data_IF_862756171429
#
_entry.id   IF_862756171429
#
_cell.length_a   1.000
_cell.length_b   1.000
_cell.length_c   1.000
_cell.angle_alpha   90.00
_cell.angle_beta   90.00
_cell.angle_gamma   90.00
#
_symmetry.space_group_name_H-M   'P 1'
#
loop_
_entity.id
_entity.type
_entity.pdbx_description
1 polymer ?
#
# COMPACT_ATOMS: atom_id res chain seq x y z
N UNK A 1 -36.33 -1.35 -9.37
CA UNK A 1 -37.84 -0.38 -8.60
C UNK A 1 -37.71 -1.45 -7.04
N UNK A 2 -37.80 -0.13 -6.49
CA UNK A 2 -37.43 -0.21 -4.67
C UNK A 2 -38.86 0.32 -4.43
N UNK A 3 -39.49 -0.74 -3.44
CA UNK A 3 -40.73 -0.10 -3.02
C UNK A 3 -40.25 0.38 -1.30
N UNK A 4 -39.98 1.64 -1.56
CA UNK A 4 -40.01 2.34 0.04
C UNK A 4 -40.63 3.76 0.02
N UNK A 5 -41.83 3.79 1.17
CA UNK A 5 -42.56 4.83 1.44
C UNK A 5 -42.08 6.10 1.82
N UNK A 6 -41.01 5.94 2.19
CA UNK A 6 -40.95 7.21 2.62
C UNK A 6 -39.49 8.11 1.18
N UNK A 7 -39.73 7.30 -0.14
CA UNK A 7 -39.06 7.58 -1.22
C UNK A 7 -40.05 8.06 -1.75
N UNK A 8 -41.50 7.81 -1.56
CA UNK A 8 -42.46 7.95 -2.30
C UNK A 8 -43.31 9.46 -1.75
N UNK A 9 -42.81 9.83 -0.59
CA UNK A 9 -43.49 11.24 0.10
C UNK A 9 -42.04 12.41 0.17
N UNK A 10 -40.99 11.83 -0.54
CA UNK A 10 -39.40 13.04 -0.87
C UNK A 10 -40.57 13.05 -2.66
N UNK A 11 -40.26 14.72 -2.61
CA UNK A 11 -40.43 15.40 -4.52
C UNK A 11 -39.65 14.37 -5.00
N UNK A 12 -39.83 13.99 -6.19
CA UNK A 12 -39.29 13.54 -7.59
C UNK A 12 -37.92 14.25 -7.91
N UNK A 13 -37.95 15.51 -7.60
CA UNK A 13 -36.94 16.30 -8.02
C UNK A 13 -35.85 16.82 -6.65
N UNK A 14 -36.04 16.13 -5.47
CA UNK A 14 -34.75 15.55 -5.16
C UNK A 14 -33.99 14.90 -4.72
N UNK A 15 -34.84 13.57 -5.73
CA UNK A 15 -34.16 12.74 -5.28
C UNK A 15 -33.33 12.36 -6.67
N UNK A 16 -31.78 12.30 -6.37
CA UNK A 16 -30.59 12.41 -7.94
C UNK A 16 -30.80 10.50 -8.82
N UNK A 17 -30.61 11.14 -9.66
CA UNK A 17 -30.58 10.11 -10.68
C UNK A 17 -29.02 8.87 -10.18
N UNK A 18 -28.01 9.74 -9.91
CA UNK A 18 -26.86 9.17 -9.44
C UNK A 18 -26.37 9.62 -7.90
N UNK A 19 -25.82 8.33 -7.26
CA UNK A 19 -24.48 8.58 -6.35
C UNK A 19 -23.79 8.37 -5.79
N UNK A 20 -22.77 8.96 -5.97
CA UNK A 20 -21.39 8.33 -6.11
C UNK A 20 -21.01 8.10 -5.01
N UNK A 21 -20.66 6.59 -4.32
CA UNK A 21 -20.21 5.88 -3.45
C UNK A 21 -18.76 6.12 -2.80
N UNK A 22 -18.16 5.07 -3.98
CA UNK A 22 -16.53 5.04 -3.56
C UNK A 22 -15.55 5.35 -4.98
N UNK A 23 -14.61 5.90 -5.17
CA UNK A 23 -13.87 6.17 -5.54
C UNK A 23 -12.91 5.08 -5.46
N UNK A 24 -12.91 3.94 -6.98
CA UNK A 24 -12.23 2.59 -6.63
C UNK A 24 -11.05 3.46 -7.73
N UNK A 25 -9.87 3.16 -6.88
CA UNK A 25 -8.43 3.98 -6.86
C UNK A 25 -7.75 2.70 -8.18
N UNK A 26 -7.07 2.91 -9.24
CA UNK A 26 -6.06 1.99 -10.25
C UNK A 26 -6.17 0.49 -9.72
N UNK A 27 -5.60 -0.34 -10.68
CA UNK A 27 -5.90 -1.98 -10.15
C UNK A 27 -4.74 -2.96 -9.52
N UNK A 28 -5.51 -3.77 -8.33
CA UNK A 28 -4.37 -3.50 -7.34
C UNK A 28 -3.04 -4.13 -7.74
N UNK A 29 -2.41 -4.45 -8.61
CA UNK A 29 -1.36 -4.90 -9.32
C UNK A 29 -0.17 -3.26 -9.18
N UNK A 30 -1.10 -2.23 -9.75
CA UNK A 30 -0.39 -1.01 -9.81
C UNK A 30 -0.21 -0.68 -8.35
N UNK A 31 -0.88 -0.65 -7.71
CA UNK A 31 -0.88 0.33 -5.96
C UNK A 31 0.47 -0.96 -5.33
N UNK A 32 0.23 -2.31 -5.59
CA UNK A 32 1.29 -3.17 -5.07
C UNK A 32 2.54 -2.82 -5.62
N UNK A 33 3.10 -2.52 -6.91
CA UNK A 33 4.39 -2.06 -7.63
C UNK A 33 4.53 -1.16 -6.89
N UNK A 34 3.96 -0.01 -6.62
CA UNK A 34 4.37 1.45 -6.04
C UNK A 34 4.64 1.52 -4.46
N UNK A 35 4.37 0.72 -3.73
CA UNK A 35 4.24 0.81 -2.65
C UNK A 35 5.82 0.53 -2.07
N UNK A 36 6.26 1.66 -1.75
CA UNK A 36 7.74 1.52 -1.27
C UNK A 36 7.90 0.98 -0.12
N UNK A 37 6.85 0.89 0.89
CA UNK A 37 6.97 0.40 2.38
C UNK A 37 6.09 -0.86 2.62
N UNK A 38 6.63 -1.45 3.86
CA UNK A 38 6.18 -2.65 4.42
C UNK A 38 5.84 -2.65 6.03
N UNK A 39 4.82 -3.16 6.19
CA UNK A 39 5.17 -3.39 7.65
C UNK A 39 6.03 -4.55 8.46
N UNK A 40 6.26 -4.48 9.35
CA UNK A 40 6.93 -5.45 10.44
C UNK A 40 5.79 -6.38 11.48
N UNK A 41 6.15 -7.89 11.80
CA UNK A 41 5.28 -8.15 12.83
C UNK A 41 6.08 -8.22 13.68
N UNK A 42 5.68 -8.72 14.73
CA UNK A 42 6.61 -8.67 15.81
C UNK A 42 6.75 -9.88 16.54
N UNK A 43 8.28 -10.41 16.81
CA UNK A 43 8.78 -11.36 16.43
C UNK A 43 8.37 -12.44 17.71
N UNK A 44 7.85 -13.78 17.79
CA UNK A 44 7.33 -14.45 18.31
C UNK A 44 5.75 -14.61 18.94
N UNK A 45 5.11 -13.62 17.92
CA UNK A 45 3.52 -13.93 18.26
C UNK A 45 3.35 -15.16 17.00
N UNK A 46 2.92 -16.15 18.04
CA UNK A 46 2.32 -17.34 16.65
C UNK A 46 0.62 -17.20 16.10
N UNK A 47 1.11 -17.38 14.80
CA UNK A 47 -0.16 -17.07 14.24
C UNK A 47 0.62 -16.48 12.74
N UNK A 48 1.55 -15.31 12.77
CA UNK A 48 1.77 -14.26 11.70
C UNK A 48 1.98 -14.90 10.18
N UNK A 49 2.19 -16.54 10.13
CA UNK A 49 2.19 -16.90 8.76
C UNK A 49 0.82 -16.93 7.97
N UNK A 50 -0.12 -16.56 8.67
CA UNK A 50 -1.29 -16.61 8.12
C UNK A 50 -1.36 -15.11 6.82
N UNK A 51 -0.78 -14.00 7.51
CA UNK A 51 -0.62 -12.67 7.40
C UNK A 51 0.85 -11.93 6.01
N UNK A 52 0.73 -13.74 5.58
CA UNK A 52 1.68 -13.20 4.23
C UNK A 52 0.87 -12.13 3.28
N UNK A 53 1.81 -11.56 2.53
CA UNK A 53 1.80 -10.53 1.42
C UNK A 53 0.67 -10.96 0.41
N UNK A 54 0.48 -12.34 0.09
CA UNK A 54 -0.34 -13.28 -0.84
C UNK A 54 -1.81 -13.28 -0.16
N UNK A 55 -2.26 -12.85 0.78
CA UNK A 55 -3.81 -12.54 1.21
C UNK A 55 -4.50 -11.66 0.91
N UNK A 56 -5.36 -11.97 0.50
CA UNK A 56 -6.41 -10.45 -0.43
C UNK A 56 -6.81 -9.74 0.82
N UNK A 57 -6.91 -10.31 2.39
CA UNK A 57 -7.16 -9.22 3.29
C UNK A 57 -6.29 -8.23 4.21
N UNK A 58 -4.81 -8.89 3.84
CA UNK A 58 -3.60 -8.10 3.79
C UNK A 58 -3.34 -7.08 2.65
N UNK A 59 -4.21 -7.49 1.33
CA UNK A 59 -3.63 -6.23 0.63
C UNK A 59 -4.87 -5.05 0.82
N UNK A 60 -6.57 -5.80 1.36
CA UNK A 60 -6.97 -4.92 1.46
C UNK A 60 -6.95 -4.16 2.42
N UNK A 61 -6.23 -4.28 3.75
CA UNK A 61 -5.58 -3.41 4.87
C UNK A 61 -4.85 -2.77 4.69
N UNK A 62 -4.08 -3.25 3.42
CA UNK A 62 -2.58 -2.29 2.96
C UNK A 62 -2.78 -1.24 2.00
N UNK A 63 -4.30 -1.14 1.42
CA UNK A 63 -4.95 -0.12 0.70
C UNK A 63 -5.80 1.15 1.64
N UNK A 64 -6.57 0.75 2.85
CA UNK A 64 -6.86 1.49 3.75
C UNK A 64 -6.25 2.15 4.19
N UNK A 65 -4.58 1.67 4.71
CA UNK A 65 -3.22 2.26 5.00
C UNK A 65 -3.35 3.31 4.66
N UNK A 66 -3.63 3.55 3.07
CA UNK A 66 -3.19 4.35 1.93
C UNK A 66 -4.30 5.52 1.83
N UNK A 67 -5.47 5.17 1.91
CA UNK A 67 -6.53 5.79 1.64
C UNK A 67 -6.87 6.32 3.02
N UNK A 68 -6.84 6.08 4.26
CA UNK A 68 -7.36 6.57 5.42
C UNK A 68 -5.87 7.18 6.22
N UNK A 69 -5.66 8.26 6.51
CA UNK A 69 -5.00 8.83 7.67
C UNK A 69 -5.20 8.85 8.84
N UNK A 70 -6.71 8.68 9.25
CA UNK A 70 -6.34 8.31 10.89
C UNK A 70 -5.92 7.26 11.27
N UNK A 71 -6.42 5.86 10.62
CA UNK A 71 -5.92 5.10 10.53
C UNK A 71 -4.68 4.32 10.67
N UNK A 72 -4.11 5.13 9.61
CA UNK A 72 -2.16 5.18 9.14
C UNK A 72 -1.57 5.73 10.30
N UNK A 73 -2.36 7.06 11.45
CA UNK A 73 -1.47 7.42 12.18
C UNK A 73 -1.31 6.45 13.47
N UNK A 74 -1.91 5.52 13.64
CA UNK A 74 -1.79 4.24 14.53
C UNK A 74 -1.07 3.03 13.98
N UNK A 75 -0.01 2.89 12.78
CA UNK A 75 0.30 2.03 12.24
C UNK A 75 1.71 2.25 12.15
N UNK A 76 2.79 1.98 12.37
CA UNK A 76 4.70 1.74 12.06
C UNK A 76 4.86 1.46 10.42
N UNK A 77 4.66 1.91 9.54
CA UNK A 77 5.57 2.11 8.43
C UNK A 77 6.65 2.14 8.12
N UNK A 78 7.53 1.06 7.40
CA UNK A 78 8.81 1.14 7.30
C UNK A 78 8.95 1.38 5.96
N UNK A 79 10.47 1.71 5.19
CA UNK A 79 10.94 1.74 4.00
C UNK A 79 11.04 0.16 3.86
N UNK A 80 10.83 0.02 2.42
CA UNK A 80 11.55 -1.41 1.63
C UNK A 80 12.77 -1.46 0.81
N UNK A 81 13.35 -1.74 1.48
CA UNK A 81 14.94 -1.17 0.81
C UNK A 81 14.85 -1.92 -1.07
N UNK A 82 13.99 -2.90 -1.18
CA UNK A 82 14.04 -3.28 -2.42
C UNK A 82 13.43 -2.97 -3.34
N UNK A 83 12.18 -1.80 -3.19
CA UNK A 83 11.51 -1.66 -3.52
C UNK A 83 11.54 0.04 -4.03
N UNK A 84 12.74 0.49 -3.01
CA UNK A 84 13.29 1.84 -3.25
C UNK A 84 14.42 1.86 -4.62
N UNK A 85 14.89 0.89 -4.13
CA UNK A 85 16.13 0.86 -5.40
C UNK A 85 15.64 0.21 -6.71
N UNK A 86 14.21 0.17 -7.01
CA UNK A 86 14.26 -0.10 -8.57
C UNK A 86 13.12 1.20 -8.83
N UNK A 87 13.25 1.59 -9.90
CA UNK A 87 13.11 2.89 -10.56
C UNK A 87 11.39 2.32 -10.62
N UNK A 88 10.44 2.96 -10.81
CA UNK A 88 9.10 2.91 -11.19
C UNK A 88 8.78 3.92 -11.52
N UNK A 89 8.11 3.58 -12.74
CA UNK A 89 7.97 4.68 -13.74
C UNK A 89 6.80 5.15 -13.11
N UNK A 90 6.71 6.60 -12.62
CA UNK A 90 5.26 6.82 -12.33
C UNK A 90 4.61 7.37 -13.79
N UNK A 91 3.18 7.26 -13.97
CA UNK A 91 2.39 7.97 -14.94
C UNK A 91 1.56 8.75 -14.50
N UNK A 92 1.19 10.28 -15.04
CA UNK A 92 0.67 11.25 -14.61
C UNK A 92 -0.75 10.83 -13.95
N UNK A 93 -1.45 10.17 -14.11
CA UNK A 93 -2.73 9.20 -13.27
C UNK A 93 -1.87 8.59 -11.92
N UNK A 94 -0.92 8.32 -12.07
CA UNK A 94 -0.51 7.60 -10.32
C UNK A 94 -0.36 8.70 -9.49
N UNK A 95 -0.58 10.22 -10.02
CA UNK A 95 -0.58 11.24 -8.96
C UNK A 95 -1.93 10.99 -7.64
N UNK A 96 -2.61 10.67 -8.61
CA UNK A 96 -4.35 10.33 -7.93
C UNK A 96 -4.65 9.66 -7.10
N UNK A 97 -3.58 8.62 -7.48
CA UNK A 97 -3.53 7.49 -6.52
C UNK A 97 -3.44 7.46 -4.86
N UNK A 98 -4.11 7.18 -3.91
CA UNK A 98 -3.54 7.49 -2.74
C UNK A 98 -2.50 6.40 -2.04
N UNK A 99 -1.41 7.27 -1.29
CA UNK A 99 -0.03 6.46 -0.65
C UNK A 99 0.45 7.04 0.06
N UNK A 100 1.73 6.23 1.12
CA UNK A 100 2.20 7.00 2.12
C UNK A 100 3.35 7.96 1.99
N UNK A 101 3.79 9.27 2.68
CA UNK A 101 5.04 9.72 2.08
C UNK A 101 6.21 9.27 2.84
N UNK A 102 7.31 9.42 2.18
CA UNK A 102 8.61 9.22 2.66
C UNK A 102 8.79 9.66 3.81
N UNK A 103 8.35 10.93 4.17
CA UNK A 103 8.35 11.55 5.50
C UNK A 103 8.11 10.82 6.69
N UNK A 104 6.87 9.87 6.39
CA UNK A 104 6.35 9.30 7.05
C UNK A 104 6.85 7.48 7.47
N UNK A 105 7.83 6.95 6.90
CA UNK A 105 8.19 6.17 6.61
C UNK A 105 9.45 6.25 7.76
N UNK A 106 9.68 5.32 9.00
CA UNK A 106 11.08 5.09 9.27
C UNK A 106 11.99 3.88 8.76
N UNK A 107 12.89 4.39 8.83
CA UNK A 107 14.35 2.94 8.77
C UNK A 107 14.23 2.15 9.23
N UNK A 108 14.25 0.58 9.38
CA UNK A 108 14.63 -0.47 9.46
C UNK A 108 15.39 -0.70 10.15
N UNK A 109 15.62 -0.76 11.73
CA UNK A 109 16.57 -0.64 12.52
C UNK A 109 17.45 -2.15 13.20
N UNK A 110 18.22 -2.78 13.25
CA UNK A 110 18.44 -4.43 13.83
C UNK A 110 19.33 -3.67 14.42
N UNK A 111 19.66 -3.99 15.55
CA UNK A 111 20.44 -4.48 16.68
C UNK A 111 21.58 -5.22 16.54
N UNK A 112 21.79 -6.00 15.30
CA UNK A 112 22.47 -7.33 15.66
C UNK A 112 23.96 -6.89 15.24
N UNK A 113 24.92 -6.89 15.68
CA UNK A 113 26.36 -6.27 15.65
C UNK A 113 27.26 -7.03 14.35
N UNK A 114 26.92 -8.24 13.87
CA UNK A 114 27.29 -8.82 13.09
C UNK A 114 26.50 -9.02 12.00
N UNK A 115 26.27 -8.36 10.66
CA UNK A 115 26.07 -8.80 9.02
C UNK A 115 26.26 -7.40 8.64
N UNK A 116 27.45 -7.49 7.85
CA UNK A 116 27.44 -6.26 7.01
C UNK A 116 26.59 -6.59 6.00
N UNK A 117 26.30 -5.03 5.56
CA UNK A 117 24.83 -5.45 4.21
C UNK A 117 25.78 -5.29 3.40
N UNK A 118 25.73 -6.48 2.97
CA UNK A 118 26.26 -6.64 1.54
C UNK A 118 25.65 -6.41 0.21
N UNK A 119 25.38 -5.05 -0.19
CA UNK A 119 24.84 -4.79 -1.59
C UNK A 119 25.91 -5.46 -2.27
N UNK A 120 26.32 -6.42 -2.78
CA UNK A 120 27.38 -6.95 -3.88
C UNK A 120 26.74 -7.12 -6.07
N UNK A 121 27.06 -5.17 -5.50
CA UNK A 121 27.11 -5.35 -7.27
C UNK A 121 28.41 -6.10 -7.61
N UNK A 122 28.08 -6.50 -8.46
CA UNK A 122 29.22 -7.54 -9.18
C UNK A 122 28.64 -7.24 -10.82
N UNK A 123 28.30 -6.13 -11.54
CA UNK A 123 28.42 -5.72 -12.78
C UNK A 123 29.92 -5.14 -13.04
N UNK A 124 30.49 -5.98 -13.86
CA UNK A 124 32.08 -5.32 -15.18
C UNK A 124 32.89 -6.27 -14.36
N UNK A 125 33.93 -6.97 -15.03
CA UNK A 125 34.30 -6.67 -16.22
C UNK A 125 35.00 -7.91 -16.62
N UNK A 126 35.25 -7.71 -18.39
CA UNK A 126 35.33 -9.03 -19.59
C UNK A 126 36.92 -9.12 -19.39
N UNK A 127 37.52 -9.80 -19.94
CA UNK A 127 38.81 -9.86 -20.87
C UNK A 127 39.67 -11.12 -20.08
N UNK A 128 40.05 -12.26 -20.94
CA UNK A 128 40.49 -12.89 -21.65
C UNK A 128 41.30 -13.13 -21.47
N UNK A 129 42.43 -14.29 -21.57
CA UNK A 129 43.28 -14.70 -22.27
C UNK A 129 43.48 -16.36 -22.07
#
# INVERSE_FOLDING_TARGET
NVNNPELEEISEHKIPDVVLVKKVYAQKSVRNRRRKWRLRHMDGLHGTKSLCSDNPEMTDFLEDIEEDVELRKHINIYKDPKKLSIPVDQDEDDTEIPGVSLAEMLESFSLNPAAPSTSKDTNDEAMKD
#
